data_IF_309044089358
#
_entry.id   IF_309044089358
#
_cell.length_a   1.000
_cell.length_b   1.000
_cell.length_c   1.000
_cell.angle_alpha   90.00
_cell.angle_beta   90.00
_cell.angle_gamma   90.00
#
_symmetry.space_group_name_H-M   'P 1'
#
loop_
_entity.id
_entity.type
_entity.pdbx_description
1 polymer ?
#
# COMPACT_ATOMS: atom_id res chain seq x y z
N UNK A 1 -14.73 18.04 -2.09
CA UNK A 1 -14.29 19.21 -1.23
C UNK A 1 -15.67 19.14 -0.46
N UNK A 2 -16.86 19.59 -0.27
CA UNK A 2 -17.91 19.70 0.26
C UNK A 2 -18.34 18.33 0.93
N UNK A 3 -18.21 17.57 0.54
CA UNK A 3 -18.52 16.34 1.03
C UNK A 3 -17.71 15.61 2.06
N UNK A 4 -16.33 15.98 1.79
CA UNK A 4 -15.22 16.02 3.00
C UNK A 4 -14.87 16.75 4.11
N UNK A 5 -15.78 17.96 3.62
CA UNK A 5 -15.79 18.98 5.25
C UNK A 5 -16.86 18.68 5.79
N UNK A 6 -17.84 18.10 5.11
CA UNK A 6 -19.00 17.74 5.99
C UNK A 6 -18.28 16.12 6.56
N UNK A 7 -18.08 15.45 6.33
CA UNK A 7 -17.37 14.12 6.77
C UNK A 7 -16.35 14.04 8.18
N UNK A 8 -15.42 14.91 7.97
CA UNK A 8 -14.60 15.60 8.77
C UNK A 8 -15.57 16.13 10.08
N UNK A 9 -16.36 16.81 9.83
CA UNK A 9 -16.96 17.29 11.15
C UNK A 9 -17.57 16.32 11.75
N UNK A 10 -18.59 15.32 10.91
CA UNK A 10 -19.39 14.55 11.94
C UNK A 10 -18.56 13.44 12.52
N UNK A 11 -17.30 12.88 11.79
CA UNK A 11 -16.16 12.41 12.91
C UNK A 11 -15.96 12.67 14.30
N UNK A 12 -15.35 14.20 13.71
CA UNK A 12 -14.99 14.64 14.40
C UNK A 12 -16.00 14.71 15.82
N UNK A 13 -17.12 15.26 15.61
CA UNK A 13 -18.59 15.21 16.46
C UNK A 13 -18.50 13.66 16.80
N UNK A 14 -18.41 12.45 16.14
CA UNK A 14 -18.45 11.44 16.47
C UNK A 14 -17.40 10.53 18.06
N UNK A 15 -16.27 11.14 17.41
CA UNK A 15 -15.39 11.15 18.75
C UNK A 15 -15.28 12.07 19.92
N UNK A 16 -16.10 13.02 19.70
CA UNK A 16 -16.35 13.96 21.31
C UNK A 16 -17.46 13.17 21.88
N UNK A 17 -18.21 12.40 21.01
CA UNK A 17 -19.31 11.60 21.83
C UNK A 17 -18.98 10.25 22.37
N UNK A 18 -18.06 9.34 21.45
CA UNK A 18 -17.73 8.14 22.13
C UNK A 18 -16.18 8.10 21.30
N UNK A 19 -14.67 8.25 22.00
CA UNK A 19 -14.06 8.64 21.64
C UNK A 19 -12.91 7.11 21.84
N UNK A 20 -13.40 5.96 22.43
CA UNK A 20 -13.28 4.63 22.25
C UNK A 20 -13.40 3.61 20.78
N UNK A 21 -13.97 4.16 19.94
CA UNK A 21 -14.52 3.96 18.57
C UNK A 21 -13.09 4.42 17.42
N UNK A 22 -12.64 3.18 17.81
CA UNK A 22 -10.79 2.74 16.50
C UNK A 22 -11.30 3.39 15.11
N UNK A 23 -12.95 3.00 15.09
CA UNK A 23 -13.21 3.00 13.34
C UNK A 23 -13.60 4.30 13.03
N UNK A 24 -13.64 5.25 13.55
CA UNK A 24 -14.16 6.89 13.51
C UNK A 24 -12.32 7.34 13.05
N UNK A 25 -12.02 7.13 14.08
CA UNK A 25 -10.03 7.48 13.97
C UNK A 25 -9.85 7.11 12.74
N UNK A 26 -10.06 5.55 12.48
CA UNK A 26 -9.21 5.06 10.93
C UNK A 26 -10.05 5.92 9.87
N UNK A 27 -11.06 6.18 9.80
CA UNK A 27 -12.06 6.14 8.74
C UNK A 27 -12.17 7.98 8.33
N UNK A 28 -12.16 9.15 9.61
CA UNK A 28 -11.26 10.16 9.48
C UNK A 28 -10.02 10.35 8.85
N UNK A 29 -9.45 9.48 9.33
CA UNK A 29 -7.93 9.12 8.47
C UNK A 29 -7.68 8.95 7.39
N UNK A 30 -8.49 8.25 7.16
CA UNK A 30 -9.12 8.04 5.47
C UNK A 30 -9.45 9.19 4.84
N UNK A 31 -10.16 10.23 5.25
CA UNK A 31 -10.58 11.25 4.33
C UNK A 31 -9.34 12.13 4.44
N UNK A 32 -8.56 12.12 5.84
CA UNK A 32 -7.03 12.84 5.77
C UNK A 32 -5.93 12.21 4.88
N UNK A 33 -5.96 11.02 4.23
CA UNK A 33 -5.08 10.79 3.30
C UNK A 33 -5.64 10.89 1.92
N UNK A 34 -6.85 11.24 1.65
CA UNK A 34 -7.77 11.30 0.07
C UNK A 34 -7.62 12.52 0.29
N UNK A 35 -7.21 13.70 0.92
CA UNK A 35 -6.96 15.47 1.18
C UNK A 35 -5.44 15.05 0.89
N UNK A 36 -4.56 14.14 1.16
CA UNK A 36 -2.86 14.26 1.03
C UNK A 36 -2.54 14.98 2.16
N UNK A 37 -3.03 15.30 3.65
CA UNK A 37 -2.83 14.85 4.55
C UNK A 37 -2.26 14.21 5.32
N UNK A 38 -1.15 13.51 4.96
CA UNK A 38 -0.95 12.09 5.64
C UNK A 38 -0.59 12.56 7.06
N UNK A 39 -0.07 13.67 7.45
CA UNK A 39 0.39 13.86 9.03
C UNK A 39 -0.60 13.81 9.82
N UNK A 40 -1.92 14.19 9.78
CA UNK A 40 -3.37 13.52 10.42
C UNK A 40 -3.67 12.54 10.36
N UNK A 41 -3.65 12.24 8.84
CA UNK A 41 -3.95 10.88 8.74
C UNK A 41 -3.29 9.50 9.34
N UNK A 42 -1.91 9.50 9.63
CA UNK A 42 -0.91 9.35 10.87
C UNK A 42 -1.45 9.10 11.75
N UNK A 43 -1.99 10.23 12.49
CA UNK A 43 -2.22 10.95 13.87
C UNK A 43 -3.48 10.27 14.06
N UNK A 44 -4.53 10.29 13.46
CA UNK A 44 -5.79 9.75 13.68
C UNK A 44 -5.68 7.79 13.25
N UNK A 45 -4.83 7.39 12.20
CA UNK A 45 -4.17 5.92 12.32
C UNK A 45 -3.46 5.97 13.76
N UNK A 46 -2.54 6.39 14.40
CA UNK A 46 -2.39 5.69 15.81
C UNK A 46 -3.14 6.13 16.54
N UNK A 47 -3.95 6.64 16.72
CA UNK A 47 -5.30 6.53 17.76
C UNK A 47 -5.89 5.51 17.80
N UNK A 48 -6.33 4.72 16.56
CA UNK A 48 -6.97 3.35 16.04
C UNK A 48 -6.17 2.57 16.34
N UNK A 49 -5.46 2.29 16.15
CA UNK A 49 -3.89 1.48 16.55
C UNK A 49 -4.14 1.22 18.24
N UNK A 50 -4.07 2.65 18.78
CA UNK A 50 -3.77 2.50 20.82
C UNK A 50 -5.02 2.05 20.66
N UNK A 51 -6.37 2.40 20.32
CA UNK A 51 -7.45 1.71 20.95
C UNK A 51 -7.90 0.12 20.41
N UNK A 52 -7.29 -0.44 19.14
CA UNK A 52 -7.36 -1.36 19.07
C UNK A 52 -6.35 -2.16 17.97
N UNK A 53 -5.44 -2.74 18.63
CA UNK A 53 -3.66 -3.39 17.98
C UNK A 53 -4.37 -4.54 16.92
N UNK A 54 -5.28 -4.56 17.36
CA UNK A 54 -5.17 -5.50 16.60
C UNK A 54 -6.22 -6.04 14.80
N UNK A 55 -6.29 -4.44 14.72
CA UNK A 55 -6.68 -4.13 13.78
C UNK A 55 -6.02 -3.89 12.16
N UNK A 56 -5.88 -4.69 11.26
CA UNK A 56 -4.86 -4.85 10.27
C UNK A 56 -4.95 -3.61 9.41
N UNK A 57 -6.12 -3.07 9.27
CA UNK A 57 -6.47 -1.96 8.48
C UNK A 57 -5.82 -0.49 8.61
N UNK A 58 -6.11 -0.56 10.26
CA UNK A 58 -5.14 0.45 10.77
C UNK A 58 -3.52 0.90 10.60
N UNK A 59 -2.94 -0.55 10.19
CA UNK A 59 -1.81 -0.40 10.07
C UNK A 59 -1.47 -0.34 8.43
N UNK A 60 -2.15 -1.10 8.13
CA UNK A 60 -2.06 -0.99 6.45
C UNK A 60 -2.31 0.41 5.79
N UNK A 61 -2.94 1.60 6.35
CA UNK A 61 -3.49 2.63 5.87
C UNK A 61 -2.80 3.72 6.47
N UNK A 62 -2.13 3.56 7.78
CA UNK A 62 -0.87 3.79 8.47
C UNK A 62 0.58 4.11 7.58
N UNK A 63 0.58 2.65 7.01
CA UNK A 63 1.71 2.14 6.12
C UNK A 63 1.90 2.96 4.48
N UNK A 64 0.27 2.96 4.02
CA UNK A 64 0.59 3.82 2.68
C UNK A 64 0.63 5.35 3.40
N UNK A 65 0.13 6.04 4.55
CA UNK A 65 0.54 7.64 4.17
C UNK A 65 2.19 7.42 4.26
N UNK A 66 2.31 6.50 5.44
CA UNK A 66 3.98 6.73 5.64
C UNK A 66 5.03 6.41 4.02
N UNK A 67 4.39 6.14 3.29
CA UNK A 67 5.24 5.59 2.09
C UNK A 67 4.81 7.24 1.19
N UNK A 68 3.83 7.27 1.31
CA UNK A 68 3.72 8.96 0.25
C UNK A 68 4.30 9.93 0.76
N UNK A 69 4.69 10.12 2.31
CA UNK A 69 5.93 10.66 2.50
C UNK A 69 7.22 10.16 2.41
N UNK A 70 7.27 9.36 1.89
CA UNK A 70 8.71 8.34 1.95
C UNK A 70 9.55 8.19 3.18
N UNK A 71 8.69 7.77 4.26
CA UNK A 71 8.93 7.31 5.79
C UNK A 71 8.92 5.61 5.28
N UNK A 72 10.15 4.91 4.19
CA UNK A 72 10.11 3.79 3.89
C UNK A 72 10.09 2.41 5.07
N UNK A 73 10.95 3.31 5.72
CA UNK A 73 10.74 2.21 7.35
C UNK A 73 9.96 2.37 8.00
N UNK A 74 9.27 2.94 8.42
CA UNK A 74 8.22 3.52 9.01
C UNK A 74 6.99 2.38 8.34
N UNK A 75 6.93 2.46 6.87
CA UNK A 75 5.65 2.03 6.08
C UNK A 75 6.13 0.38 6.22
N UNK A 76 7.39 -0.43 5.79
CA UNK A 76 7.55 -1.42 6.04
C UNK A 76 7.41 -2.20 7.62
N UNK A 77 7.87 -1.52 8.59
CA UNK A 77 6.83 -1.96 9.39
C UNK A 77 5.59 -1.97 10.14
N UNK A 78 4.82 -1.09 10.00
CA UNK A 78 3.22 -1.26 9.53
C UNK A 78 2.60 -2.07 8.95
N UNK A 79 2.97 -2.05 7.29
CA UNK A 79 2.30 -3.46 6.44
C UNK A 79 2.95 -4.65 6.79
N UNK A 80 4.24 -4.69 7.47
CA UNK A 80 4.88 -6.13 8.13
C UNK A 80 3.85 -6.73 9.63
N UNK A 81 2.98 -5.71 10.10
CA UNK A 81 2.36 -6.25 11.43
C UNK A 81 0.88 -6.34 10.66
N UNK A 82 0.35 -5.09 9.63
CA UNK A 82 -0.31 -5.77 8.69
C UNK A 82 -0.71 -7.14 8.20
N UNK A 83 0.12 -7.51 7.86
CA UNK A 83 0.53 -8.96 7.37
C UNK A 83 0.31 -10.21 8.02
N UNK A 84 1.29 -9.62 9.65
CA UNK A 84 0.46 -10.50 10.58
C UNK A 84 -0.21 -11.15 11.59
N UNK A 85 -1.46 -9.73 11.47
CA UNK A 85 -2.32 -9.62 11.80
C UNK A 85 -3.61 -10.49 10.54
N UNK A 86 -3.54 -10.40 9.23
CA UNK A 86 -3.60 -10.65 8.18
C UNK A 86 -3.00 -11.21 6.91
N UNK A 87 -2.42 -12.31 6.70
CA UNK A 87 -1.62 -13.18 6.24
C UNK A 87 -1.61 -13.13 4.67
N UNK A 88 -3.30 -12.74 4.25
CA UNK A 88 -3.58 -13.35 2.73
C UNK A 88 -4.53 -12.06 2.63
N UNK A 89 -3.57 -10.68 2.91
CA UNK A 89 -3.62 -9.66 2.69
C UNK A 89 -2.51 -9.29 1.53
N UNK A 90 -2.97 -9.59 -0.03
CA UNK A 90 -2.19 -9.61 -1.07
C UNK A 90 -1.75 -8.21 -1.50
N UNK A 91 -2.53 -6.92 -1.30
CA UNK A 91 -2.19 -5.91 -1.18
C UNK A 91 -1.31 -5.09 -0.23
N UNK A 92 -1.35 -5.53 1.09
CA UNK A 92 -0.10 -5.51 2.27
C UNK A 92 1.40 -5.93 1.72
N UNK A 93 1.29 -6.62 1.12
CA UNK A 93 2.16 -7.53 0.54
C UNK A 93 3.35 -6.70 -0.69
N UNK A 94 2.15 -5.97 -2.05
CA UNK A 94 2.67 -5.49 -2.83
C UNK A 94 2.84 -4.16 -2.29
N UNK A 95 2.22 -3.16 -1.42
CA UNK A 95 2.74 -2.38 -0.87
C UNK A 95 4.22 -2.40 0.12
N UNK A 96 4.41 -3.18 0.61
CA UNK A 96 5.90 -3.35 1.72
C UNK A 96 7.02 -3.86 0.76
N UNK A 97 6.28 -4.58 -0.32
CA UNK A 97 7.40 -4.60 -1.61
C UNK A 97 7.76 -3.70 -2.50
N UNK A 98 6.93 -2.97 -2.39
CA UNK A 98 6.99 -1.70 -3.03
C UNK A 98 8.11 -0.61 -2.57
N UNK A 99 7.58 -0.52 -0.94
CA UNK A 99 8.40 0.42 0.09
C UNK A 99 9.83 -0.31 0.13
N UNK A 100 10.54 -1.62 0.09
CA UNK A 100 11.65 -2.18 -0.07
C UNK A 100 11.91 -2.05 -1.50
N UNK A 101 11.32 -1.81 -2.83
CA UNK A 101 11.92 -1.58 -3.62
C UNK A 101 12.24 0.10 -4.13
N UNK A 102 11.85 0.87 -3.27
CA UNK A 102 11.52 1.89 -3.32
C UNK A 102 12.98 2.77 -2.23
N UNK A 103 13.61 1.57 -1.58
CA UNK A 103 14.72 1.61 -0.45
C UNK A 103 15.63 0.99 -1.48
N UNK A 104 15.54 0.14 -2.66
CA UNK A 104 16.40 -0.51 -3.46
C UNK A 104 16.67 -1.69 -2.69
N UNK A 105 16.01 -2.72 -1.62
CA UNK A 105 16.78 -3.78 -1.37
C UNK A 105 15.71 -4.47 -2.72
N UNK A 106 15.42 -4.92 -3.48
CA UNK A 106 15.21 -5.42 -4.54
C UNK A 106 14.70 -7.10 -4.33
N UNK A 107 15.59 -8.11 -3.85
CA UNK A 107 15.29 -9.11 -3.63
C UNK A 107 14.13 -9.27 -2.32
N UNK A 108 13.93 -8.79 -1.29
CA UNK A 108 13.09 -8.61 -0.60
C UNK A 108 11.82 -7.91 -1.28
N UNK A 109 11.90 -7.21 -2.02
CA UNK A 109 10.66 -6.50 -2.98
C UNK A 109 10.22 -8.08 -3.48
N UNK A 110 10.85 -8.32 -4.57
CA UNK A 110 10.40 -9.71 -5.42
C UNK A 110 9.82 -10.86 -4.76
N UNK A 111 10.31 -11.09 -3.46
CA UNK A 111 9.54 -12.33 -2.65
C UNK A 111 8.54 -11.55 -2.04
N UNK A 112 8.13 -10.43 -1.86
CA UNK A 112 6.92 -9.61 -1.48
C UNK A 112 6.11 -9.87 -2.12
N UNK A 113 6.55 -8.76 -3.57
CA UNK A 113 5.29 -8.98 -4.98
C UNK A 113 5.05 -10.40 -5.44
N UNK A 114 6.15 -11.63 -4.95
CA UNK A 114 5.64 -13.27 -5.40
C UNK A 114 5.06 -13.36 -4.36
N UNK A 115 4.77 -13.05 -3.26
CA UNK A 115 3.27 -13.77 -1.90
C UNK A 115 1.97 -12.91 -2.54
N UNK A 116 2.34 -12.07 -3.60
CA UNK A 116 0.69 -10.53 -3.45
C UNK A 116 0.49 -11.64 -4.89
N UNK A 117 0.89 -12.00 -5.52
CA UNK A 117 0.70 -12.60 -6.84
C UNK A 117 0.76 -13.89 -6.48
N UNK A 118 0.76 -14.75 -5.06
CA UNK A 118 0.63 -16.22 -4.99
C UNK A 118 -1.27 -16.02 -4.43
N UNK A 119 -1.48 -14.79 -3.79
CA UNK A 119 -2.39 -14.81 -3.00
C UNK A 119 -3.63 -14.07 -4.29
N UNK A 120 -3.13 -13.25 -4.35
CA UNK A 120 -4.52 -12.94 -5.63
C UNK A 120 -3.41 -13.04 -7.40
N UNK A 121 -3.86 -13.55 -8.00
CA UNK A 121 -3.36 -14.06 -9.41
C UNK A 121 -3.70 -13.16 -10.30
N UNK A 122 -4.71 -12.09 -10.02
CA UNK A 122 -5.05 -11.17 -10.96
C UNK A 122 -4.37 -9.55 -10.41
N UNK A 123 -4.02 -9.88 -9.95
CA UNK A 123 -3.46 -8.34 -8.90
C UNK A 123 -2.24 -8.02 -10.06
N UNK A 124 -2.95 -7.29 -11.26
CA UNK A 124 -1.86 -7.19 -12.65
C UNK A 124 -0.54 -5.73 -12.14
N UNK A 125 -0.52 -5.29 -10.46
CA UNK A 125 -0.08 -4.21 -10.37
C UNK A 125 1.25 -4.88 -9.78
N UNK A 126 1.19 -6.11 -8.84
CA UNK A 126 1.98 -6.92 -8.86
C UNK A 126 2.85 -7.08 -9.39
N UNK A 127 2.52 -7.72 -10.80
CA UNK A 127 3.27 -8.14 -11.62
C UNK A 127 4.20 -7.02 -12.41
N UNK A 128 3.23 -5.60 -12.29
CA UNK A 128 4.47 -4.51 -13.08
C UNK A 128 5.26 -4.12 -11.85
N UNK A 129 5.21 -4.41 -10.72
CA UNK A 129 5.77 -4.16 -9.85
C UNK A 129 7.11 -5.25 -9.74
N UNK A 130 6.79 -6.29 -9.74
CA UNK A 130 7.80 -7.63 -9.54
C UNK A 130 8.78 -7.33 -10.57
N UNK A 131 8.27 -6.99 -12.13
CA UNK A 131 8.92 -6.67 -13.56
C UNK A 131 9.83 -5.88 -13.22
N UNK A 132 9.39 -4.53 -12.72
CA UNK A 132 10.48 -3.65 -12.33
C UNK A 132 11.61 -4.08 -11.60
N UNK A 133 11.28 -4.75 -10.32
CA UNK A 133 12.87 -5.35 -9.39
C UNK A 133 13.31 -6.03 -10.18
N UNK A 134 12.63 -6.71 -11.00
CA UNK A 134 13.72 -7.72 -11.87
C UNK A 134 14.30 -6.72 -12.98
N UNK A 135 14.07 -6.02 -13.71
CA UNK A 135 14.56 -4.92 -14.65
C UNK A 135 15.52 -4.27 -13.85
N UNK A 136 15.59 -3.71 -12.44
CA UNK A 136 16.67 -3.16 -12.04
C UNK A 136 17.66 -4.25 -11.38
N UNK A 137 17.69 -4.97 -11.58
CA UNK A 137 18.47 -6.53 -10.94
C UNK A 137 18.72 -6.97 -11.83
N UNK A 138 19.09 -6.37 -13.11
CA UNK A 138 19.27 -6.43 -15.05
C UNK A 138 18.88 -8.20 -15.19
N UNK A 139 17.64 -8.71 -14.39
CA UNK A 139 16.68 -9.90 -14.83
C UNK A 139 15.92 -10.17 -15.39
N UNK A 140 16.59 -9.20 -16.84
CA UNK A 140 15.63 -8.88 -18.16
C UNK A 140 14.42 -10.13 -18.88
N UNK A 141 14.87 -11.13 -18.97
CA UNK A 141 13.94 -11.90 -19.07
C UNK A 141 12.49 -12.14 -17.87
N UNK A 142 12.88 -12.38 -17.05
CA UNK A 142 11.67 -12.32 -16.06
C UNK A 142 10.81 -11.40 -15.87
N UNK A 143 11.65 -10.09 -16.23
CA UNK A 143 10.94 -8.85 -16.40
C UNK A 143 9.88 -8.39 -17.32
N UNK A 144 10.35 -8.76 -18.55
CA UNK A 144 9.57 -9.40 -19.66
C UNK A 144 8.60 -9.98 -19.56
N UNK A 145 8.66 -11.58 -19.13
CA UNK A 145 7.62 -12.13 -18.72
C UNK A 145 6.52 -11.57 -17.56
N UNK A 146 6.79 -10.94 -16.60
CA UNK A 146 5.86 -10.23 -15.85
C UNK A 146 5.27 -8.83 -16.01
N UNK A 147 6.03 -8.16 -17.06
CA UNK A 147 5.20 -6.98 -17.94
C UNK A 147 4.18 -7.50 -18.80
N UNK A 148 4.68 -8.66 -19.42
CA UNK A 148 3.55 -8.78 -20.73
C UNK A 148 2.41 -9.64 -20.03
N UNK A 149 2.72 -10.49 -18.52
CA UNK A 149 1.59 -10.79 -17.53
C UNK A 149 0.86 -9.56 -16.95
N UNK A 150 1.31 -8.49 -16.42
CA UNK A 150 0.41 -7.51 -16.03
C UNK A 150 -0.05 -6.70 -17.55
N UNK A 151 0.53 -6.97 -18.59
CA UNK A 151 -0.50 -6.00 -19.57
C UNK A 151 -1.77 -7.50 -20.10
N UNK A 152 -1.28 -8.24 -20.13
CA UNK A 152 -2.73 -9.48 -20.20
C UNK A 152 -3.60 -9.15 -19.19
N UNK A 153 -3.32 -8.47 -18.21
CA UNK A 153 -4.80 -8.55 -17.04
C UNK A 153 -4.98 -7.03 -17.00
N UNK A 154 -4.24 -6.37 -17.74
CA UNK A 154 -4.78 -5.10 -17.73
C UNK A 154 -3.97 -4.10 -18.95
N UNK A 155 -4.61 -4.44 -19.99
CA UNK A 155 -3.94 -3.82 -21.27
C UNK A 155 -4.09 -2.62 -21.58
N UNK A 156 -4.55 -1.71 -20.27
CA UNK A 156 -4.25 -0.07 -20.42
C UNK A 156 -3.49 0.42 -19.94
N UNK A 157 -2.66 -0.20 -19.44
CA UNK A 157 -1.39 0.86 -18.31
C UNK A 157 -0.32 1.06 -19.63
N UNK A 158 -0.19 2.27 -20.10
CA UNK A 158 0.74 2.47 -21.11
C UNK A 158 2.33 2.48 -20.41
N UNK A 159 2.46 2.67 -19.43
CA UNK A 159 3.92 2.80 -19.03
C UNK A 159 4.32 1.26 -18.37
N UNK A 160 3.52 0.08 -18.59
CA UNK A 160 3.75 -1.39 -18.34
C UNK A 160 4.09 -1.54 -19.73
N UNK A 161 3.71 -1.38 -21.06
CA UNK A 161 4.27 -1.34 -22.45
C UNK A 161 5.53 -0.40 -22.67
N UNK A 162 5.70 0.51 -22.15
CA UNK A 162 6.74 1.14 -22.43
C UNK A 162 8.01 0.99 -21.23
N UNK A 163 8.31 0.39 -20.27
CA UNK A 163 9.14 -0.38 -19.65
C UNK A 163 8.99 -1.93 -20.00
N UNK A 164 8.61 -2.45 -20.43
CA UNK A 164 8.42 -3.72 -21.44
C UNK A 164 9.61 -3.77 -22.75
N UNK A 165 9.36 -2.10 -23.74
CA UNK A 165 9.61 -1.94 -24.21
C UNK A 165 11.15 -1.79 -24.34
N UNK A 166 11.45 -0.64 -23.06
CA UNK A 166 13.45 -1.05 -22.80
C UNK A 166 13.78 -1.92 -22.79
N UNK A 167 13.32 -3.21 -22.84
CA UNK A 167 13.92 -4.58 -22.26
C UNK A 167 14.30 -5.16 -23.23
N UNK A 168 13.65 -5.05 -24.41
CA UNK A 168 13.84 -5.76 -26.07
C UNK A 168 14.35 -4.96 -26.94
#
# INVERSE_FOLDING_TARGET
MRQYDEALSDYTKAIEINPGDPNVYNSRGTIYAELEKYDLAITDYSYSIQIEPDLPVAYFNRGLSYAYLKQYDQAIADQTKAIDLNPNLAAAYNERGLAYYLFKEYDDSIVDFTKAIQIDPQLSVAFNNRGAAYADSKQFDKAIIDYSEAIRLSPNTAITYFSRGLLI
#
